data_IF_646515779487
#
_entry.id   IF_646515779487
#
_cell.length_a   1.000
_cell.length_b   1.000
_cell.length_c   1.000
_cell.angle_alpha   90.00
_cell.angle_beta   90.00
_cell.angle_gamma   90.00
#
_symmetry.space_group_name_H-M   'P 1'
#
loop_
_entity.id
_entity.type
_entity.pdbx_description
1 polymer ?
#
# COMPACT_ATOMS: atom_id res chain seq x y z
N UNK A 1 -51.06 47.30 37.79
CA UNK A 1 -51.70 47.25 39.02
C UNK A 1 -50.23 46.10 39.80
N UNK A 2 -50.10 46.73 40.55
CA UNK A 2 -49.16 45.64 41.81
C UNK A 2 -48.01 45.10 41.73
N UNK A 3 -46.98 45.03 42.09
CA UNK A 3 -46.26 45.35 43.51
C UNK A 3 -44.84 45.63 43.89
N UNK A 4 -44.40 46.16 43.98
CA UNK A 4 -43.40 46.24 45.01
C UNK A 4 -42.08 45.56 45.03
N UNK A 5 -40.62 46.18 44.98
CA UNK A 5 -39.97 46.37 46.04
C UNK A 5 -38.67 45.06 46.36
N UNK A 6 -37.95 45.64 47.07
CA UNK A 6 -36.52 44.43 46.94
C UNK A 6 -35.91 43.67 47.86
N UNK A 7 -35.28 42.53 47.66
CA UNK A 7 -34.41 42.16 49.06
C UNK A 7 -33.01 41.73 48.63
N UNK A 8 -32.18 42.36 49.31
CA UNK A 8 -30.97 41.85 49.81
C UNK A 8 -30.88 40.58 50.67
N UNK A 9 -29.85 39.94 50.16
CA UNK A 9 -29.32 39.03 51.42
C UNK A 9 -28.03 38.59 50.82
N UNK A 10 -26.68 38.40 51.70
CA UNK A 10 -25.39 37.94 51.64
C UNK A 10 -25.31 36.86 51.65
N UNK A 11 -23.71 36.12 51.26
CA UNK A 11 -23.30 35.22 52.16
C UNK A 11 -22.40 34.56 50.56
N UNK A 12 -21.12 35.08 50.48
CA UNK A 12 -19.71 34.19 51.18
C UNK A 12 -19.77 32.72 51.38
N UNK A 13 -18.89 31.99 50.22
CA UNK A 13 -18.20 31.66 50.64
C UNK A 13 -16.96 31.11 49.79
N UNK A 14 -16.02 30.77 49.48
CA UNK A 14 -14.93 30.51 48.80
C UNK A 14 -14.99 29.00 48.52
N UNK A 15 -14.66 28.46 47.12
CA UNK A 15 -13.82 27.42 47.05
C UNK A 15 -12.79 27.08 45.71
N UNK A 16 -11.75 27.21 46.41
CA UNK A 16 -10.18 26.50 45.72
C UNK A 16 -10.89 25.42 44.55
N UNK A 17 -10.15 25.57 43.48
CA UNK A 17 -9.75 24.42 42.90
C UNK A 17 -9.29 24.99 41.22
N UNK A 18 -7.87 25.60 41.15
CA UNK A 18 -7.39 25.77 40.38
C UNK A 18 -6.80 24.49 39.64
N UNK A 19 -6.98 23.40 39.19
CA UNK A 19 -6.41 22.33 37.81
C UNK A 19 -7.53 22.69 36.83
N UNK A 20 -6.96 22.63 35.92
CA UNK A 20 -7.04 22.46 34.52
C UNK A 20 -6.34 20.73 34.16
N UNK A 21 -7.48 20.08 34.63
CA UNK A 21 -7.70 18.64 34.45
C UNK A 21 -8.04 18.26 32.92
N UNK A 22 -6.63 18.07 32.31
CA UNK A 22 -6.98 17.46 30.93
C UNK A 22 -7.16 18.68 29.49
N UNK A 23 -5.68 18.61 29.56
CA UNK A 23 -6.05 18.56 27.65
C UNK A 23 -5.32 17.56 27.04
N UNK A 24 -6.59 16.62 27.27
CA UNK A 24 -6.78 15.43 25.98
C UNK A 24 -7.75 16.02 25.28
N UNK A 25 -6.46 16.47 23.99
CA UNK A 25 -7.51 17.37 22.76
C UNK A 25 -8.21 15.96 22.05
N UNK A 26 -9.42 15.99 22.12
CA UNK A 26 -10.22 14.96 21.67
C UNK A 26 -10.76 15.45 20.30
N UNK A 27 -9.73 15.33 19.02
CA UNK A 27 -9.95 15.93 17.74
C UNK A 27 -9.49 15.24 16.70
N UNK A 28 -7.70 14.79 17.25
CA UNK A 28 -7.20 14.28 15.64
C UNK A 28 -7.51 12.85 14.82
N UNK A 29 -8.33 11.56 15.99
CA UNK A 29 -8.29 10.31 15.27
C UNK A 29 -9.51 10.78 13.81
N UNK A 30 -10.51 11.50 13.97
CA UNK A 30 -11.53 11.80 12.71
C UNK A 30 -10.55 12.17 11.82
N UNK A 31 -9.85 13.36 11.35
CA UNK A 31 -9.69 13.85 10.66
C UNK A 31 -8.64 12.94 10.62
N UNK A 32 -7.36 12.22 10.75
CA UNK A 32 -6.21 11.75 9.91
C UNK A 32 -6.99 10.03 9.53
N UNK A 33 -8.50 9.94 9.82
CA UNK A 33 -8.97 8.44 9.45
C UNK A 33 -9.16 9.39 8.10
N UNK A 34 -10.12 10.24 7.81
CA UNK A 34 -10.07 10.64 6.51
C UNK A 34 -9.32 11.15 5.84
N UNK A 35 -7.96 11.99 6.32
CA UNK A 35 -6.99 11.77 5.26
C UNK A 35 -6.24 10.68 4.79
N UNK A 36 -6.67 9.82 5.57
CA UNK A 36 -5.67 8.36 5.30
C UNK A 36 -6.36 7.57 4.16
N UNK A 37 -7.80 7.73 4.26
CA UNK A 37 -9.10 7.25 3.00
C UNK A 37 -8.85 8.42 1.99
N UNK A 38 -8.69 9.72 2.20
CA UNK A 38 -8.31 10.22 1.11
C UNK A 38 -7.26 10.19 0.43
N UNK A 39 -6.47 9.74 0.95
CA UNK A 39 -5.15 9.58 0.05
C UNK A 39 -4.82 7.80 -0.75
N UNK A 40 -5.60 6.94 -0.08
CA UNK A 40 -6.32 5.42 -0.60
C UNK A 40 -6.73 5.99 -2.19
N UNK A 41 -7.75 6.80 -1.68
CA UNK A 41 -8.67 6.84 -3.18
C UNK A 41 -8.16 7.73 -3.85
N UNK A 42 -7.24 8.96 -3.74
CA UNK A 42 -6.23 9.52 -4.63
C UNK A 42 -5.71 8.66 -5.60
N UNK A 43 -5.18 7.56 -4.83
CA UNK A 43 -4.10 6.32 -5.26
C UNK A 43 -4.72 5.52 -6.38
N UNK A 44 -6.07 4.98 -5.51
CA UNK A 44 -6.94 4.45 -6.72
C UNK A 44 -7.33 4.88 -7.64
N UNK A 45 -7.84 6.32 -8.01
CA UNK A 45 -8.17 6.90 -8.93
C UNK A 45 -6.85 7.44 -9.87
N UNK A 46 -5.82 7.41 -9.63
CA UNK A 46 -4.69 8.16 -10.35
C UNK A 46 -4.39 6.70 -11.09
N UNK A 47 -4.12 5.59 -10.67
CA UNK A 47 -4.13 4.43 -10.88
C UNK A 47 -5.44 4.05 -12.05
N UNK A 48 -6.62 4.21 -11.39
CA UNK A 48 -7.70 4.15 -12.80
C UNK A 48 -7.86 5.08 -14.40
N UNK A 49 -7.05 6.44 -13.71
CA UNK A 49 -6.73 6.90 -15.13
C UNK A 49 -5.22 6.77 -15.91
N UNK A 50 -4.71 5.56 -15.28
CA UNK A 50 -3.32 5.90 -15.89
C UNK A 50 -2.29 6.87 -15.61
N UNK A 51 -2.26 7.75 -14.60
CA UNK A 51 -1.31 8.64 -14.32
C UNK A 51 -1.04 7.95 -13.15
N UNK A 52 0.64 7.56 -13.52
CA UNK A 52 1.38 6.80 -13.02
C UNK A 52 2.49 8.32 -12.10
N UNK A 53 2.88 9.24 -12.55
CA UNK A 53 2.90 10.63 -11.90
C UNK A 53 2.31 10.54 -10.53
N UNK A 54 0.76 10.79 -10.71
CA UNK A 54 0.19 10.91 -9.91
C UNK A 54 -0.12 9.53 -8.91
N UNK A 55 0.15 8.61 -9.13
CA UNK A 55 0.03 7.77 -8.31
C UNK A 55 1.65 7.41 -7.83
N UNK A 56 2.83 7.83 -8.37
CA UNK A 56 3.65 7.76 -7.85
C UNK A 56 4.11 8.92 -6.91
N UNK A 57 3.45 9.82 -6.86
CA UNK A 57 3.68 11.27 -6.35
C UNK A 57 2.73 10.73 -4.72
N UNK A 58 1.95 9.52 -4.39
CA UNK A 58 1.32 9.16 -3.65
C UNK A 58 2.13 7.99 -2.45
N UNK A 59 3.04 7.60 -3.17
CA UNK A 59 4.06 6.15 -2.13
C UNK A 59 4.66 7.08 -1.33
N UNK A 60 5.34 6.70 -0.04
CA UNK A 60 6.42 7.06 0.29
C UNK A 60 7.29 6.84 0.38
N UNK A 61 8.73 7.25 0.59
CA UNK A 61 10.51 7.55 0.51
C UNK A 61 10.50 5.77 0.50
N UNK A 62 10.32 5.26 1.41
CA UNK A 62 10.65 3.57 1.39
C UNK A 62 10.18 2.92 0.49
N UNK A 63 8.67 3.14 -0.35
CA UNK A 63 8.47 2.63 -1.41
C UNK A 63 9.71 2.97 -2.87
N UNK A 64 9.51 4.20 -2.14
CA UNK A 64 10.43 4.57 -3.96
C UNK A 64 12.00 3.89 -3.73
N UNK A 65 12.51 4.13 -2.32
CA UNK A 65 14.05 3.39 -2.26
C UNK A 65 13.59 1.58 -2.49
N UNK A 66 12.57 0.69 -2.19
CA UNK A 66 12.02 -0.32 -2.42
C UNK A 66 12.55 -0.75 -4.14
N UNK A 67 11.90 0.62 -4.83
CA UNK A 67 11.65 0.12 -6.45
C UNK A 67 13.23 0.48 -6.59
N UNK A 68 13.89 1.42 -6.21
CA UNK A 68 14.90 1.58 -6.78
C UNK A 68 16.17 0.65 -6.72
N UNK A 69 15.87 -0.38 -5.26
CA UNK A 69 16.22 -1.72 -5.17
C UNK A 69 16.56 -2.99 -5.91
N UNK A 70 14.77 -2.77 -6.36
CA UNK A 70 14.59 -3.81 -7.43
C UNK A 70 15.05 -3.29 -8.78
N UNK A 71 14.95 -2.18 -9.21
CA UNK A 71 15.46 -2.02 -10.55
C UNK A 71 17.12 -1.90 -10.89
N UNK A 72 17.71 -1.70 -9.58
CA UNK A 72 19.46 -2.26 -9.54
C UNK A 72 19.34 -3.89 -9.69
N UNK A 73 18.40 -4.92 -9.29
CA UNK A 73 18.61 -5.96 -9.19
C UNK A 73 18.19 -6.17 -10.12
N UNK A 74 17.49 -6.07 -10.81
CA UNK A 74 16.68 -6.38 -12.47
C UNK A 74 17.86 -5.93 -13.38
N UNK A 75 18.49 -5.01 -13.28
CA UNK A 75 19.45 -4.57 -14.26
C UNK A 75 20.72 -5.85 -14.00
N UNK A 76 21.38 -5.61 -12.84
CA UNK A 76 22.62 -5.77 -12.51
C UNK A 76 22.67 -7.49 -11.86
N UNK A 77 21.69 -7.50 -10.86
CA UNK A 77 21.67 -9.16 -10.38
C UNK A 77 22.27 -10.29 -10.36
N UNK A 78 23.15 -10.73 -10.20
CA UNK A 78 23.07 -11.87 -10.45
C UNK A 78 22.23 -13.12 -10.06
N UNK A 79 22.23 -14.00 -10.60
CA UNK A 79 21.00 -15.27 -10.00
C UNK A 79 21.35 -15.25 -8.71
N UNK A 80 22.57 -15.54 -8.14
CA UNK A 80 22.29 -15.68 -6.52
C UNK A 80 21.90 -14.69 -5.95
N UNK A 81 22.01 -13.82 -6.24
CA UNK A 81 21.58 -12.25 -5.49
C UNK A 81 20.36 -11.88 -5.14
N UNK A 82 19.53 -13.14 -6.67
CA UNK A 82 17.86 -12.80 -7.20
C UNK A 82 17.45 -13.85 -6.42
N UNK A 83 18.41 -14.99 -6.35
CA UNK A 83 17.87 -16.77 -5.46
C UNK A 83 17.33 -15.96 -4.32
N UNK A 84 18.34 -15.87 -3.66
CA UNK A 84 18.17 -15.17 -2.23
C UNK A 84 16.99 -14.16 -1.47
N UNK A 85 16.79 -13.64 -2.33
CA UNK A 85 15.60 -12.76 -2.54
C UNK A 85 14.12 -13.23 -2.13
N UNK A 86 13.15 -12.39 -1.69
CA UNK A 86 11.55 -12.99 -1.24
C UNK A 86 11.29 -13.39 -2.53
N UNK A 87 10.03 -14.53 -2.28
CA UNK A 87 9.31 -14.70 -3.11
C UNK A 87 8.72 -13.33 -4.20
N UNK A 88 8.34 -12.87 -3.95
CA UNK A 88 7.79 -11.19 -4.71
C UNK A 88 8.84 -10.53 -5.78
N UNK A 89 10.26 -10.10 -5.12
CA UNK A 89 10.92 -9.91 -5.72
C UNK A 89 11.43 -10.37 -6.84
N UNK A 90 11.93 -11.73 -6.14
CA UNK A 90 12.36 -13.23 -7.70
C UNK A 90 11.17 -12.82 -8.48
N UNK A 91 9.82 -12.97 -8.50
CA UNK A 91 8.83 -12.70 -8.92
C UNK A 91 8.84 -11.81 -10.23
N UNK A 92 9.16 -10.29 -9.59
CA UNK A 92 9.29 -9.07 -9.99
C UNK A 92 10.22 -9.39 -11.06
N UNK A 93 11.84 -9.50 -10.73
CA UNK A 93 12.53 -9.53 -11.00
C UNK A 93 12.47 -10.52 -12.37
N UNK A 94 12.23 -11.62 -12.60
CA UNK A 94 11.45 -12.58 -13.26
C UNK A 94 10.67 -12.13 -14.69
N UNK A 95 9.70 -11.37 -14.02
CA UNK A 95 8.74 -10.52 -14.98
C UNK A 95 9.26 -9.28 -15.87
N UNK A 96 10.27 -8.82 -15.32
CA UNK A 96 10.90 -7.64 -15.78
C UNK A 96 11.59 -7.81 -17.12
N UNK A 97 12.58 -9.04 -16.38
CA UNK A 97 13.70 -9.18 -17.47
C UNK A 97 13.08 -9.98 -18.82
N UNK A 98 11.83 -10.21 -18.14
CA UNK A 98 11.25 -11.15 -19.59
C UNK A 98 10.38 -10.69 -20.64
N UNK A 99 9.83 -9.77 -20.13
CA UNK A 99 9.11 -8.42 -20.80
C UNK A 99 9.96 -7.17 -21.04
N UNK A 100 11.00 -6.69 -20.58
CA UNK A 100 11.64 -5.58 -21.25
C UNK A 100 13.42 -6.10 -21.20
N UNK A 101 13.52 -5.08 -22.07
CA UNK A 101 15.02 -4.88 -22.52
C UNK A 101 16.01 -4.34 -21.05
N UNK A 102 16.97 -4.59 -21.40
CA UNK A 102 18.09 -3.51 -19.92
C UNK A 102 17.76 -2.18 -20.61
N UNK A 103 18.13 -1.79 -21.79
CA UNK A 103 17.97 -0.54 -22.10
C UNK A 103 16.43 0.26 -21.79
N UNK A 104 15.35 -0.19 -21.57
CA UNK A 104 14.38 0.34 -21.41
C UNK A 104 13.89 0.47 -19.96
N UNK A 105 14.76 -0.70 -19.37
CA UNK A 105 14.04 -0.78 -17.61
C UNK A 105 15.36 -0.09 -16.90
N UNK A 106 16.72 0.53 -17.71
CA UNK A 106 17.34 1.56 -17.11
C UNK A 106 17.20 3.04 -17.04
N UNK A 107 16.19 3.26 -18.23
CA UNK A 107 15.56 4.55 -18.49
C UNK A 107 13.80 4.82 -17.34
N UNK A 108 13.43 3.56 -17.38
CA UNK A 108 11.99 3.76 -16.83
C UNK A 108 12.13 3.85 -15.03
N UNK A 109 11.51 4.85 -14.94
CA UNK A 109 11.04 5.34 -13.53
C UNK A 109 9.62 4.38 -12.38
N UNK A 110 9.55 4.72 -11.26
CA UNK A 110 8.57 4.36 -10.96
C UNK A 110 7.14 4.46 -11.48
N UNK A 111 6.92 5.59 -11.95
CA UNK A 111 5.92 6.30 -12.57
C UNK A 111 5.64 5.67 -14.14
N UNK A 112 6.85 5.76 -14.66
CA UNK A 112 6.93 4.34 -16.03
C UNK A 112 6.46 2.96 -15.92
N UNK A 113 6.61 2.75 -14.40
CA UNK A 113 6.49 1.26 -14.68
C UNK A 113 5.20 0.70 -14.00
N UNK A 114 4.21 2.07 -13.21
CA UNK A 114 3.06 2.19 -13.33
C UNK A 114 2.32 1.92 -14.13
N UNK A 115 2.68 3.02 -15.21
CA UNK A 115 2.11 3.12 -16.53
C UNK A 115 1.82 1.77 -17.33
N UNK A 116 3.32 1.21 -17.25
CA UNK A 116 3.62 -0.26 -18.58
C UNK A 116 2.80 -0.91 -18.02
N UNK A 117 2.82 -1.42 -16.47
CA UNK A 117 2.21 -2.59 -16.09
C UNK A 117 0.44 -2.18 -16.10
N UNK A 118 0.19 -1.62 -16.40
CA UNK A 118 -1.15 -1.11 -16.76
C UNK A 118 -1.37 -1.28 -18.18
N UNK A 119 -0.67 -0.70 -18.95
CA UNK A 119 -0.73 -0.89 -20.26
C UNK A 119 -0.67 -2.49 -20.80
N UNK A 120 0.42 -3.32 -20.14
CA UNK A 120 0.54 -4.72 -20.36
C UNK A 120 -0.88 -6.00 -19.25
N UNK A 121 -1.56 -5.30 -18.97
CA UNK A 121 -2.17 -5.51 -18.31
C UNK A 121 -1.76 -6.72 -16.80
N UNK A 122 -0.98 -6.18 -16.25
CA UNK A 122 -0.67 -6.87 -14.62
C UNK A 122 -1.33 -5.95 -14.11
N UNK A 123 -1.51 -4.87 -13.99
CA UNK A 123 -2.54 -3.77 -12.88
C UNK A 123 -3.71 -3.93 -13.98
N UNK A 124 -4.80 -4.51 -13.38
CA UNK A 124 -6.16 -4.69 -14.08
C UNK A 124 -6.82 -3.55 -13.45
N UNK A 125 -7.57 -3.02 -14.23
CA UNK A 125 -8.54 -1.72 -13.51
C UNK A 125 -9.81 -2.16 -13.56
N UNK A 126 -10.47 -2.91 -13.66
CA UNK A 126 -11.81 -3.81 -13.07
C UNK A 126 -11.22 -4.09 -11.69
N UNK A 127 -9.84 -4.89 -11.81
CA UNK A 127 -9.33 -5.11 -10.06
C UNK A 127 -9.20 -3.58 -9.32
N UNK A 128 -9.31 -2.92 -9.80
CA UNK A 128 -8.64 -1.85 -9.10
C UNK A 128 -9.76 -1.21 -8.26
N UNK A 129 -10.66 -1.04 -9.44
CA UNK A 129 -12.19 -0.18 -9.29
C UNK A 129 -12.70 -1.20 -7.79
N UNK A 130 -12.52 -2.34 -7.67
CA UNK A 130 -13.63 -3.20 -6.22
C UNK A 130 -12.70 -3.21 -4.98
N UNK A 131 -11.28 -2.42 -5.65
CA UNK A 131 -10.34 -1.94 -4.56
C UNK A 131 -10.60 -1.16 -3.11
N UNK A 132 -10.84 -1.37 -2.14
CA UNK A 132 -11.25 -0.42 -0.59
C UNK A 132 -11.04 -0.87 0.22
N UNK A 133 -10.78 -0.09 1.28
CA UNK A 133 -10.59 0.30 3.08
C UNK A 133 -11.39 0.30 3.87
N UNK A 134 -11.16 -1.00 4.70
CA UNK A 134 -11.62 -1.58 5.80
C UNK A 134 -11.59 0.15 7.03
N UNK A 135 -11.81 -0.66 7.89
CA UNK A 135 -11.20 -0.23 9.42
C UNK A 135 -9.62 0.11 9.85
N UNK A 136 -9.33 1.95 9.81
CA UNK A 136 -8.50 2.22 9.63
C UNK A 136 -8.34 2.59 10.74
N UNK A 137 -6.94 1.46 11.93
CA UNK A 137 -6.21 2.70 13.12
C UNK A 137 -4.87 3.73 12.78
N UNK A 138 -4.85 4.48 13.31
CA UNK A 138 -4.00 5.17 13.48
C UNK A 138 -2.76 5.32 14.59
N UNK A 139 -1.75 5.46 14.63
CA UNK A 139 -0.68 5.47 15.74
C UNK A 139 0.10 6.10 15.64
N UNK A 140 0.02 7.88 15.97
CA UNK A 140 1.24 9.01 15.80
C UNK A 140 1.52 8.72 13.88
N UNK A 141 2.02 8.40 13.52
CA UNK A 141 2.58 8.89 11.86
C UNK A 141 2.24 7.82 11.36
N UNK A 142 2.05 6.53 11.38
CA UNK A 142 1.76 5.31 10.87
C UNK A 142 -0.01 4.95 11.08
N UNK A 143 -0.40 4.45 10.13
CA UNK A 143 -1.59 4.18 9.69
C UNK A 143 -1.81 2.80 9.22
N UNK A 144 -2.69 1.89 9.50
CA UNK A 144 -2.69 0.31 9.05
C UNK A 144 -4.45 0.57 8.68
N UNK A 145 -4.55 0.35 7.57
CA UNK A 145 -6.26 0.01 6.94
C UNK A 145 -6.48 -1.53 6.62
N UNK A 146 -7.63 -2.16 7.32
CA UNK A 146 -7.85 -3.25 6.29
C UNK A 146 -7.98 -3.34 4.53
N UNK A 147 -6.95 -4.42 4.13
CA UNK A 147 -7.38 -4.27 2.79
C UNK A 147 -9.17 -4.85 2.76
N UNK A 148 -9.97 -4.42 1.86
CA UNK A 148 -11.31 -4.95 0.99
C UNK A 148 -11.51 -4.66 -0.57
N UNK A 149 -13.01 -5.42 -0.52
CA UNK A 149 -13.03 -5.02 -1.70
C UNK A 149 -14.46 -4.21 -1.44
N UNK A 150 -14.85 -3.27 -2.57
CA UNK A 150 -16.24 -2.64 -2.23
C UNK A 150 -17.59 -3.75 -1.96
N UNK A 151 -17.75 -4.67 -2.46
CA UNK A 151 -18.44 -5.98 -2.04
C UNK A 151 -18.45 -6.48 -0.48
N UNK A 152 -17.17 -6.77 -0.21
CA UNK A 152 -16.82 -6.99 0.79
C UNK A 152 -17.09 -6.00 2.04
N UNK A 153 -17.05 -4.41 1.47
CA UNK A 153 -17.82 -3.76 2.90
C UNK A 153 -18.86 -3.72 3.16
N UNK A 154 -20.12 -4.19 2.43
CA UNK A 154 -21.42 -4.40 2.38
C UNK A 154 -22.11 -5.90 3.34
N UNK A 155 -20.43 -7.12 2.40
CA UNK A 155 -21.07 -8.53 2.94
C UNK A 155 -19.34 -9.32 3.31
N UNK A 156 -19.08 -9.12 4.55
CA UNK A 156 -17.88 -9.83 4.99
C UNK A 156 -17.66 -10.81 4.58
N UNK A 157 -18.29 -11.69 4.47
CA UNK A 157 -18.39 -12.88 3.77
C UNK A 157 -17.62 -13.12 2.64
N UNK A 158 -17.28 -12.11 1.57
CA UNK A 158 -16.77 -11.46 0.07
C UNK A 158 -15.86 -11.01 0.21
N UNK A 159 -15.27 -11.18 1.44
CA UNK A 159 -13.85 -10.48 1.19
C UNK A 159 -12.44 -11.52 0.99
N UNK A 160 -12.77 -13.37 -0.19
CA UNK A 160 -11.91 -13.46 -0.35
C UNK A 160 -10.82 -13.83 -0.21
N UNK A 161 -9.99 -13.71 0.77
CA UNK A 161 -8.45 -13.82 1.07
C UNK A 161 -7.70 -12.19 1.45
N UNK A 162 -8.52 -11.44 1.15
CA UNK A 162 -8.66 -10.05 1.44
C UNK A 162 -8.10 -9.88 2.79
N UNK A 163 -8.47 -10.49 3.81
CA UNK A 163 -8.25 -10.24 5.04
C UNK A 163 -6.91 -10.77 5.74
N UNK A 164 -5.99 -11.22 4.81
CA UNK A 164 -4.98 -10.98 5.46
C UNK A 164 -3.44 -10.34 4.79
N UNK A 165 -4.45 -9.59 4.64
CA UNK A 165 -3.71 -8.43 3.71
C UNK A 165 -4.01 -7.23 4.00
N UNK A 166 -3.21 -6.14 4.54
CA UNK A 166 -3.21 -4.98 5.16
C UNK A 166 -2.52 -3.96 4.23
N UNK A 167 -3.02 -2.51 3.95
CA UNK A 167 -3.04 -1.13 3.81
C UNK A 167 -2.09 -0.11 4.85
N UNK A 168 -0.28 -0.05 4.75
CA UNK A 168 0.00 0.62 5.77
C UNK A 168 0.20 1.79 4.95
N UNK A 169 0.26 3.15 6.07
CA UNK A 169 0.24 4.85 5.45
C UNK A 169 1.16 5.16 6.08
N UNK A 170 1.59 6.20 5.75
CA UNK A 170 2.84 6.80 6.63
C UNK A 170 2.46 8.22 6.57
N UNK A 171 2.90 9.02 7.52
CA UNK A 171 2.56 10.44 7.58
C UNK A 171 4.19 11.16 7.36
N UNK A 172 4.11 11.38 6.33
CA UNK A 172 5.38 12.28 5.91
C UNK A 172 5.02 13.99 5.66
N UNK A 173 5.87 14.53 6.81
CA UNK A 173 6.13 16.21 6.48
C UNK A 173 4.40 16.68 6.49
N UNK A 174 3.40 15.69 7.26
CA UNK A 174 2.11 16.28 7.39
C UNK A 174 1.26 15.74 6.38
N UNK A 175 1.96 14.92 5.20
CA UNK A 175 1.30 14.72 4.24
C UNK A 175 0.80 13.10 4.11
N UNK A 176 0.22 12.14 4.64
CA UNK A 176 -0.12 10.41 4.62
C UNK A 176 0.45 10.16 3.01
N UNK A 177 0.98 8.99 3.15
CA UNK A 177 1.73 8.12 1.75
C UNK A 177 1.18 6.65 2.09
N UNK A 178 0.88 6.54 1.05
CA UNK A 178 0.92 4.96 0.96
C UNK A 178 2.40 4.19 0.77
N UNK A 179 2.33 3.27 1.93
CA UNK A 179 3.61 2.47 1.92
C UNK A 179 3.48 0.80 1.48
N UNK A 180 3.70 0.87 0.07
CA UNK A 180 3.21 -0.32 -0.75
C UNK A 180 4.59 -1.27 -0.48
N UNK A 181 5.67 -0.79 -0.64
CA UNK A 181 6.75 -2.13 0.15
C UNK A 181 6.14 -2.77 1.13
N UNK A 182 5.45 -2.71 2.22
CA UNK A 182 4.71 -3.19 3.10
C UNK A 182 4.07 -4.39 2.58
N UNK A 183 3.01 -3.44 1.65
CA UNK A 183 1.47 -5.11 0.80
C UNK A 183 2.90 -6.09 0.28
N UNK A 184 4.18 -5.25 -0.58
CA UNK A 184 4.79 -6.50 -1.04
C UNK A 184 4.88 -7.91 -0.15
N UNK A 185 5.71 -7.28 1.32
CA UNK A 185 5.76 -7.89 2.27
C UNK A 185 4.32 -8.92 2.52
N UNK A 186 3.41 -8.41 2.99
CA UNK A 186 2.25 -9.28 3.42
C UNK A 186 1.65 -10.38 1.71
N UNK A 187 2.14 -10.01 0.77
CA UNK A 187 1.91 -10.69 -0.70
C UNK A 187 2.91 -12.16 -0.51
N UNK A 188 4.32 -11.47 0.04
CA UNK A 188 5.45 -12.62 -0.12
C UNK A 188 4.92 -14.06 0.39
N UNK A 189 4.23 -13.78 2.54
CA UNK A 189 3.56 -14.60 2.70
C UNK A 189 2.39 -15.19 2.17
N UNK A 190 1.75 -14.79 1.66
CA UNK A 190 0.78 -15.67 1.15
C UNK A 190 1.13 -16.28 0.09
N UNK A 191 2.06 -15.77 -0.96
CA UNK A 191 2.18 -16.63 -2.03
C UNK A 191 3.59 -17.95 -2.02
N UNK A 192 4.53 -17.60 -0.70
CA UNK A 192 5.15 -18.54 0.12
C UNK A 192 4.07 -19.81 0.68
N UNK A 193 3.23 -19.31 1.22
CA UNK A 193 1.93 -20.57 1.72
C UNK A 193 1.57 -21.16 0.89
N UNK A 194 0.76 -20.49 -0.64
CA UNK A 194 0.61 -21.12 -1.78
C UNK A 194 1.24 -22.34 -2.56
N UNK A 195 2.80 -21.96 -2.47
CA UNK A 195 3.57 -22.61 -2.78
C UNK A 195 4.01 -23.99 -2.21
N UNK A 196 3.70 -23.73 -0.70
CA UNK A 196 3.62 -24.99 -0.07
C UNK A 196 2.51 -25.89 -0.25
N UNK A 197 1.67 -25.42 0.02
CA UNK A 197 0.04 -25.89 -0.32
C UNK A 197 0.30 -26.78 -1.59
N UNK A 198 0.75 -26.29 -2.72
CA UNK A 198 0.63 -26.88 -4.08
C UNK A 198 1.77 -27.66 -3.57
N UNK A 199 2.37 -27.90 -2.86
CA UNK A 199 3.47 -28.90 -2.97
C UNK A 199 4.92 -28.41 -4.26
N UNK A 200 4.86 -27.21 -5.07
CA UNK A 200 5.72 -26.71 -5.83
C UNK A 200 7.08 -26.03 -5.42
N UNK A 201 7.93 -26.08 -6.17
CA UNK A 201 9.25 -24.94 -5.82
C UNK A 201 8.72 -23.65 -5.91
N UNK A 202 9.45 -22.93 -5.35
CA UNK A 202 9.09 -21.55 -5.69
C UNK A 202 9.11 -21.02 -6.60
N UNK A 203 10.52 -21.54 -7.81
CA UNK A 203 10.45 -20.81 -9.37
C UNK A 203 9.88 -21.21 -10.22
N UNK A 204 9.26 -22.26 -9.75
CA UNK A 204 8.73 -23.32 -10.80
C UNK A 204 7.13 -22.63 -10.58
N UNK A 205 6.61 -22.01 -9.31
CA UNK A 205 5.68 -21.15 -9.23
C UNK A 205 5.64 -19.85 -10.25
N UNK A 206 6.80 -19.37 -9.97
CA UNK A 206 7.00 -17.76 -10.19
C UNK A 206 7.10 -17.97 -11.73
N UNK A 207 7.36 -19.04 -12.30
CA UNK A 207 7.67 -19.00 -14.12
C UNK A 207 6.32 -19.23 -14.59
N UNK A 208 5.27 -20.33 -13.95
CA UNK A 208 4.03 -20.56 -14.16
C UNK A 208 3.62 -19.19 -14.31
N UNK A 209 3.67 -18.52 -12.99
CA UNK A 209 2.85 -17.04 -13.00
C UNK A 209 3.09 -16.32 -14.23
N UNK A 210 4.20 -15.67 -14.50
CA UNK A 210 4.91 -15.09 -15.65
C UNK A 210 5.01 -15.68 -16.62
N UNK A 211 4.37 -16.73 -16.87
CA UNK A 211 3.72 -17.43 -18.16
C UNK A 211 2.38 -16.93 -18.59
N UNK A 212 2.15 -17.41 -17.17
CA UNK A 212 0.44 -17.04 -17.42
C UNK A 212 -0.25 -15.39 -17.70
N UNK A 213 1.22 -14.67 -17.00
CA UNK A 213 0.84 -13.00 -17.31
C UNK A 213 1.18 -12.39 -18.46
N UNK A 214 2.14 -13.29 -19.40
CA UNK A 214 2.74 -13.18 -20.33
C UNK A 214 2.08 -13.63 -22.02
N UNK A 215 2.07 -14.73 -21.55
CA UNK A 215 1.73 -15.80 -22.80
C UNK A 215 2.78 -16.26 -23.18
N UNK A 216 4.13 -16.06 -23.02
CA UNK A 216 5.23 -16.62 -23.29
C UNK A 216 5.88 -17.16 -22.23
N UNK A 217 6.97 -18.72 -22.75
CA UNK A 217 7.38 -19.55 -22.14
C UNK A 217 9.15 -18.73 -21.83
N UNK A 218 9.09 -18.80 -20.18
CA UNK A 218 10.23 -17.96 -19.15
C UNK A 218 11.47 -19.31 -19.33
N UNK A 219 12.17 -18.52 -20.07
CA UNK A 219 13.88 -19.45 -20.18
C UNK A 219 14.27 -19.22 -18.93
N UNK A 220 15.33 -20.22 -18.13
CA UNK A 220 15.97 -20.23 -17.21
C UNK A 220 17.10 -19.07 -16.88
N UNK A 221 17.59 -18.42 -18.58
CA UNK A 221 18.21 -17.69 -18.73
C UNK A 221 18.04 -16.31 -18.10
N UNK A 222 16.66 -15.75 -17.48
CA UNK A 222 15.97 -15.21 -17.04
C UNK A 222 16.69 -14.54 -15.50
N UNK A 223 17.71 -15.69 -15.03
CA UNK A 223 18.08 -15.37 -13.83
C UNK A 223 18.98 -14.94 -13.98
N UNK A 224 20.19 -14.48 -15.04
CA UNK A 224 21.09 -13.56 -15.40
C UNK A 224 20.97 -12.35 -15.63
N UNK A 225 21.84 -11.24 -14.88
CA UNK A 225 21.85 -9.92 -15.47
C UNK A 225 21.44 -9.54 -16.74
N UNK A 226 20.87 -8.60 -16.95
CA UNK A 226 20.57 -7.92 -18.37
C UNK A 226 21.42 -7.06 -19.09
N UNK A 227 23.26 -7.00 -17.71
CA UNK A 227 24.08 -6.40 -18.31
C UNK A 227 25.19 -6.90 -19.78
N UNK A 228 24.53 -6.79 -20.87
CA UNK A 228 25.13 -6.95 -21.99
C UNK A 228 25.09 -5.89 -22.97
#
# INVERSE_FOLDING_TARGET
MKLAGPRLVRAVLPALLCLPAGAQTPGETGDGEAAVRATFEAYRQALMAGDGEAAASLVDRETEEYYRQLKRLVLEGSEEEVRQRTFVDRFLVVAFRHQFSGNELAEMELADVIVRAMEIGWINSAAIEQLAVGTVGIEGTEAVAEARTRASLEDPSLAGGMDELAYRFVNEDGRWKFRFSALVMSIDGVMRNLAAQLNTDEDDLIFTLVESLTGVEVLPEVWESQDR
#
